data_IF_956706839949
#
_entry.id   IF_956706839949
#
_cell.length_a   1.000
_cell.length_b   1.000
_cell.length_c   1.000
_cell.angle_alpha   90.00
_cell.angle_beta   90.00
_cell.angle_gamma   90.00
#
_symmetry.space_group_name_H-M   'P 1'
#
loop_
_entity.id
_entity.type
_entity.pdbx_description
1 polymer ?
#
# COMPACT_ATOMS: atom_id res chain seq x y z
N UNK A 1 10.59 -11.33 -36.25
CA UNK A 1 11.30 -10.97 -35.68
C UNK A 1 11.78 -11.90 -34.17
N UNK A 2 12.91 -12.71 -34.19
CA UNK A 2 12.80 -13.52 -33.14
C UNK A 2 13.29 -13.46 -31.81
N UNK A 3 12.73 -13.46 -30.82
CA UNK A 3 12.68 -12.68 -29.28
C UNK A 3 14.09 -13.55 -29.11
N UNK A 4 15.43 -12.55 -28.69
CA UNK A 4 16.58 -13.62 -28.38
C UNK A 4 16.08 -14.00 -27.05
N UNK A 5 15.90 -15.31 -26.81
CA UNK A 5 16.06 -15.78 -25.51
C UNK A 5 17.27 -16.37 -24.81
N UNK A 6 17.27 -16.66 -23.80
CA UNK A 6 18.62 -16.68 -23.03
C UNK A 6 18.64 -18.54 -23.23
N UNK A 7 19.72 -19.29 -21.93
CA UNK A 7 20.00 -20.37 -21.97
C UNK A 7 18.94 -20.70 -21.12
N UNK A 8 18.49 -20.38 -20.33
CA UNK A 8 16.94 -21.38 -20.18
C UNK A 8 15.45 -20.38 -20.80
N UNK A 9 15.64 -19.92 -21.67
CA UNK A 9 14.72 -20.02 -23.29
C UNK A 9 13.65 -18.71 -22.65
N UNK A 10 14.26 -17.70 -21.61
CA UNK A 10 13.59 -16.64 -21.38
C UNK A 10 13.95 -15.39 -21.86
N UNK A 11 12.85 -14.46 -22.17
CA UNK A 11 13.58 -13.47 -23.08
C UNK A 11 14.09 -12.14 -22.34
N UNK A 12 14.74 -11.50 -22.76
CA UNK A 12 15.42 -10.35 -21.65
C UNK A 12 14.35 -9.51 -21.05
N UNK A 13 13.32 -9.15 -21.44
CA UNK A 13 12.10 -8.72 -20.70
C UNK A 13 11.58 -9.13 -19.77
N UNK A 14 11.71 -10.61 -20.02
CA UNK A 14 11.12 -12.16 -18.79
C UNK A 14 12.42 -12.06 -17.69
N UNK A 15 13.22 -11.55 -17.84
CA UNK A 15 14.60 -11.41 -16.68
C UNK A 15 14.47 -10.44 -16.23
N UNK A 16 14.44 -9.27 -16.81
CA UNK A 16 14.25 -7.99 -16.40
C UNK A 16 12.97 -7.91 -15.19
N UNK A 17 11.85 -8.35 -15.49
CA UNK A 17 10.88 -8.39 -14.70
C UNK A 17 11.01 -9.39 -13.32
N UNK A 18 11.67 -10.25 -13.79
CA UNK A 18 11.49 -10.95 -12.56
C UNK A 18 13.06 -10.73 -11.85
N UNK A 19 14.12 -9.86 -11.87
CA UNK A 19 15.04 -9.44 -11.32
C UNK A 19 14.32 -7.88 -10.51
N UNK A 20 14.03 -7.08 -11.04
CA UNK A 20 12.76 -6.42 -10.66
C UNK A 20 12.05 -7.03 -9.16
N UNK A 21 11.48 -7.61 -9.55
CA UNK A 21 10.53 -8.44 -8.63
C UNK A 21 11.49 -8.96 -7.70
N UNK A 22 12.03 -9.93 -8.11
CA UNK A 22 12.88 -10.30 -6.60
C UNK A 22 13.34 -9.17 -5.83
N UNK A 23 14.50 -8.25 -6.55
CA UNK A 23 14.81 -6.91 -6.23
C UNK A 23 13.68 -6.05 -4.89
N UNK A 24 12.69 -5.95 -5.38
CA UNK A 24 11.35 -5.00 -4.61
C UNK A 24 11.02 -5.57 -3.63
N UNK A 25 10.78 -7.28 -3.80
CA UNK A 25 10.99 -8.00 -2.65
C UNK A 25 11.57 -8.00 -1.14
N UNK A 26 12.93 -8.06 -1.63
CA UNK A 26 13.94 -7.74 -0.99
C UNK A 26 14.24 -6.26 -0.05
N UNK A 27 13.46 -5.44 -0.60
CA UNK A 27 13.29 -4.00 -0.36
C UNK A 27 11.85 -3.75 -0.12
N UNK A 28 11.28 -4.50 0.24
CA UNK A 28 9.83 -4.36 1.02
C UNK A 28 9.78 -3.39 2.20
N UNK A 29 8.66 -2.48 1.84
CA UNK A 29 8.44 -1.53 3.17
C UNK A 29 9.42 -0.09 2.95
N UNK A 30 10.62 -0.44 2.23
CA UNK A 30 11.41 0.66 2.13
C UNK A 30 11.02 1.64 0.56
N UNK A 31 11.48 2.96 1.09
CA UNK A 31 10.95 4.07 -0.27
C UNK A 31 11.82 3.67 -1.19
N UNK A 32 11.91 3.54 -2.56
CA UNK A 32 12.59 3.11 -3.40
C UNK A 32 12.59 3.61 -4.90
N UNK A 33 13.08 4.86 -4.86
CA UNK A 33 13.19 5.34 -6.46
C UNK A 33 13.46 4.65 -7.71
N UNK A 34 13.75 5.02 -8.99
CA UNK A 34 13.80 4.56 -10.07
C UNK A 34 15.14 4.35 -10.37
N UNK A 35 16.19 5.16 -9.55
CA UNK A 35 17.22 5.05 -9.42
C UNK A 35 18.11 4.26 -8.76
N UNK A 36 17.46 4.17 -7.26
CA UNK A 36 17.42 2.76 -6.67
C UNK A 36 17.10 1.64 -6.77
N UNK A 37 16.03 0.63 -7.73
CA UNK A 37 15.70 0.02 -8.39
C UNK A 37 16.66 -0.15 -9.36
N UNK A 38 17.72 0.76 -10.38
CA UNK A 38 18.24 1.06 -11.72
C UNK A 38 19.28 0.21 -10.69
N UNK A 39 20.02 0.73 -10.00
CA UNK A 39 21.59 -0.10 -9.31
C UNK A 39 21.32 -0.60 -9.23
N UNK A 40 20.43 -1.79 -7.93
CA UNK A 40 19.75 -2.85 -7.67
C UNK A 40 19.76 -3.66 -8.49
N UNK A 41 19.19 -3.71 -9.68
CA UNK A 41 19.36 -5.10 -10.56
C UNK A 41 20.04 -4.59 -12.03
N UNK A 42 20.80 -3.93 -11.88
CA UNK A 42 21.95 -3.75 -12.55
C UNK A 42 21.29 -3.21 -14.21
N UNK A 43 19.91 -2.21 -14.42
CA UNK A 43 19.26 -2.05 -15.49
C UNK A 43 19.37 -0.53 -15.58
N UNK A 44 19.76 0.28 -16.23
CA UNK A 44 19.62 1.86 -16.53
C UNK A 44 18.49 1.98 -16.43
N UNK A 45 18.23 3.30 -15.44
CA UNK A 45 16.87 4.34 -15.69
C UNK A 45 17.44 4.75 -16.82
N UNK A 46 15.80 3.64 -17.87
CA UNK A 46 15.55 4.19 -18.78
C UNK A 46 13.74 3.83 -19.18
N UNK A 47 13.62 3.61 -20.67
CA UNK A 47 12.22 3.10 -21.26
C UNK A 47 12.15 1.40 -20.91
N UNK A 48 13.53 0.66 -20.89
CA UNK A 48 13.66 -0.71 -20.49
C UNK A 48 12.79 -1.16 -19.16
N UNK A 49 13.59 -0.22 -17.64
CA UNK A 49 13.50 -0.33 -16.69
C UNK A 49 11.74 -0.13 -16.04
N UNK A 50 11.66 1.12 -16.93
CA UNK A 50 10.48 1.69 -16.70
C UNK A 50 9.14 0.51 -16.96
N UNK A 51 9.50 -0.19 -18.11
CA UNK A 51 8.26 -0.85 -18.56
C UNK A 51 8.38 -1.92 -17.59
N UNK A 52 9.50 -2.66 -17.19
CA UNK A 52 9.64 -3.73 -16.16
C UNK A 52 9.06 -3.61 -14.97
N UNK A 53 9.17 -2.40 -14.26
CA UNK A 53 8.24 -1.81 -13.26
C UNK A 53 6.77 -1.69 -13.29
N UNK A 54 6.57 -1.34 -14.73
CA UNK A 54 5.41 -1.65 -15.33
C UNK A 54 4.23 -2.74 -15.01
N UNK A 55 5.29 -3.73 -15.38
CA UNK A 55 4.90 -5.35 -15.89
C UNK A 55 4.71 -6.06 -14.35
N UNK A 56 5.76 -5.00 -13.39
CA UNK A 56 6.08 -5.93 -11.59
C UNK A 56 4.76 -5.49 -11.60
N UNK A 57 4.22 -3.98 -11.40
CA UNK A 57 2.98 -3.74 -11.00
C UNK A 57 1.90 -4.69 -11.31
N UNK A 58 1.79 -5.29 -12.06
CA UNK A 58 0.24 -5.44 -13.04
C UNK A 58 0.56 -7.22 -12.12
N UNK A 59 1.52 -8.01 -12.16
CA UNK A 59 2.00 -8.96 -11.19
C UNK A 59 1.69 -9.07 -9.83
N UNK A 60 2.45 -7.94 -9.14
CA UNK A 60 2.18 -7.61 -7.88
C UNK A 60 0.65 -7.85 -7.38
N UNK A 61 -0.43 -6.68 -8.29
CA UNK A 61 -1.63 -7.03 -7.59
C UNK A 61 -2.02 -7.96 -7.74
N UNK A 62 -1.74 -8.90 -9.04
CA UNK A 62 -2.37 -10.59 -9.25
C UNK A 62 -1.96 -11.19 -7.80
N UNK A 63 -1.35 -10.73 -7.00
CA UNK A 63 -0.60 -11.78 -6.42
C UNK A 63 -1.19 -11.43 -5.03
N UNK A 64 -2.11 -10.50 -4.60
CA UNK A 64 -2.19 -9.67 -3.63
C UNK A 64 -1.14 -8.97 -3.35
N UNK A 65 -0.05 -8.50 -3.28
CA UNK A 65 1.07 -7.87 -3.37
C UNK A 65 0.29 -5.98 -3.36
N UNK A 66 1.38 -4.82 -3.17
CA UNK A 66 1.05 -3.88 -3.50
C UNK A 66 2.45 -3.59 -3.74
N UNK A 67 2.45 -2.75 -5.13
CA UNK A 67 3.21 -1.81 -5.85
C UNK A 67 2.54 -0.40 -5.61
N UNK A 68 3.27 0.60 -5.07
CA UNK A 68 2.61 1.91 -4.67
C UNK A 68 3.26 2.31 -6.66
N UNK A 69 2.41 3.69 -6.39
CA UNK A 69 2.12 5.19 -7.55
C UNK A 69 3.62 5.58 -7.05
N UNK A 70 4.61 5.95 -8.20
CA UNK A 70 5.56 6.64 -8.07
C UNK A 70 5.21 8.50 -7.44
N UNK A 71 5.65 8.83 -6.17
CA UNK A 71 4.89 10.00 -5.74
C UNK A 71 6.11 10.73 -5.18
N UNK A 72 6.25 12.06 -4.88
CA UNK A 72 7.22 12.68 -4.34
C UNK A 72 7.36 12.14 -3.25
N UNK A 73 8.87 12.10 -2.86
CA UNK A 73 9.27 11.76 -1.10
C UNK A 73 9.05 12.76 -0.09
N UNK A 74 8.31 12.36 1.29
CA UNK A 74 7.95 12.82 1.97
C UNK A 74 9.26 13.61 2.62
N UNK A 75 10.63 12.61 2.75
CA UNK A 75 11.78 12.60 3.37
C UNK A 75 12.45 13.80 2.87
N UNK A 76 12.29 15.01 3.56
CA UNK A 76 13.02 16.04 3.27
C UNK A 76 14.91 15.95 2.84
N UNK A 77 15.14 14.65 3.04
CA UNK A 77 16.51 14.44 2.89
C UNK A 77 17.20 13.66 1.57
N UNK A 78 16.11 13.17 1.32
CA UNK A 78 16.06 12.73 -0.19
C UNK A 78 15.01 13.91 -1.68
N UNK A 79 16.38 14.28 -1.38
CA UNK A 79 16.33 15.01 -3.06
C UNK A 79 17.26 14.71 -3.89
N UNK A 80 17.66 15.25 -5.32
CA UNK A 80 17.97 15.13 -5.92
C UNK A 80 19.37 16.38 -6.39
N UNK A 81 20.16 15.71 -7.02
CA UNK A 81 21.31 17.10 -6.59
C UNK A 81 20.97 18.61 -7.31
N UNK A 82 19.47 18.47 -7.87
CA UNK A 82 19.01 19.98 -8.43
C UNK A 82 17.98 19.96 -7.12
N UNK A 83 18.20 19.62 -5.86
CA UNK A 83 17.10 20.18 -4.82
C UNK A 83 15.30 19.66 -5.31
N UNK A 84 15.41 19.15 -5.91
CA UNK A 84 14.03 18.31 -6.32
C UNK A 84 13.36 17.29 -5.38
N UNK A 85 12.30 16.93 -5.32
CA UNK A 85 11.67 15.70 -4.60
C UNK A 85 12.18 14.75 -5.31
N UNK A 86 12.60 13.69 -5.01
CA UNK A 86 12.78 12.13 -5.70
C UNK A 86 11.39 11.66 -5.66
N UNK A 87 11.04 11.07 -6.48
CA UNK A 87 9.93 10.08 -6.92
C UNK A 87 10.25 8.46 -6.47
N UNK A 88 9.45 8.37 -5.21
CA UNK A 88 9.52 7.15 -4.65
C UNK A 88 8.68 6.17 -4.61
N UNK A 89 8.22 4.64 -4.99
CA UNK A 89 7.81 4.38 -4.70
C UNK A 89 7.97 2.54 -3.08
N UNK A 90 7.14 2.22 -2.93
CA UNK A 90 7.03 0.99 -1.72
C UNK A 90 6.13 0.22 -2.51
N UNK A 91 7.32 -1.31 -2.35
CA UNK A 91 6.38 -2.24 -2.83
C UNK A 91 6.05 -3.16 -1.21
N UNK A 92 5.00 -3.60 -1.12
CA UNK A 92 4.22 -4.26 0.63
C UNK A 92 3.88 -5.97 -0.40
N UNK A 93 4.77 -6.62 0.21
CA UNK A 93 3.77 -8.15 0.23
C UNK A 93 2.63 -8.41 1.04
N UNK A 94 2.11 -8.85 0.24
CA UNK A 94 0.91 -9.68 1.00
C UNK A 94 1.30 -10.38 2.30
N UNK A 95 0.05 -9.98 3.47
CA UNK A 95 0.36 -10.25 4.52
C UNK A 95 1.49 -9.63 5.97
N UNK A 96 2.26 -8.67 5.15
CA UNK A 96 2.93 -7.80 5.89
C UNK A 96 2.71 -6.27 5.98
N UNK A 97 1.75 -6.26 7.00
CA UNK A 97 1.36 -4.99 7.12
C UNK A 97 2.80 -4.22 7.99
N UNK A 98 2.25 -2.93 7.24
CA UNK A 98 2.97 -1.98 8.02
C UNK A 98 2.60 -0.44 8.30
N UNK A 99 2.28 0.04 9.32
CA UNK A 99 1.99 1.44 10.19
C UNK A 99 1.17 2.28 8.84
N UNK A 100 2.61 2.59 7.89
CA UNK A 100 2.54 3.67 6.55
C UNK A 100 0.79 2.84 5.94
N UNK A 101 0.76 1.54 5.35
CA UNK A 101 -0.20 1.11 4.67
C UNK A 101 -1.38 0.81 5.54
N UNK A 102 -1.61 0.73 6.63
CA UNK A 102 -2.52 0.84 7.73
C UNK A 102 -2.98 2.20 7.65
N UNK A 103 -2.35 3.56 7.87
CA UNK A 103 -2.84 4.88 7.55
C UNK A 103 -3.32 5.05 6.11
N UNK A 104 -2.66 4.61 5.01
CA UNK A 104 -3.42 4.58 3.43
C UNK A 104 -4.40 3.91 3.62
N UNK A 105 -4.88 2.54 3.90
CA UNK A 105 -5.48 1.97 4.23
C UNK A 105 -6.95 2.85 4.36
N UNK A 106 -6.59 3.17 5.86
CA UNK A 106 -7.56 4.23 6.45
C UNK A 106 -8.02 5.31 5.55
N UNK A 107 -7.00 5.79 5.31
CA UNK A 107 -7.10 7.39 4.37
C UNK A 107 -7.82 6.84 3.06
N UNK A 108 -7.70 5.68 2.34
CA UNK A 108 -8.29 5.20 0.75
C UNK A 108 -9.84 5.53 1.62
N UNK A 109 -9.75 4.48 2.54
CA UNK A 109 -11.54 3.86 3.43
C UNK A 109 -12.37 5.22 3.74
N UNK A 110 -11.83 6.29 4.34
CA UNK A 110 -11.95 7.54 4.32
C UNK A 110 -13.01 8.00 3.00
N UNK A 111 -12.11 8.48 2.27
CA UNK A 111 -12.10 9.14 1.10
C UNK A 111 -13.31 8.21 0.39
N UNK A 112 -13.43 7.09 0.05
CA UNK A 112 -14.56 6.55 -0.41
C UNK A 112 -15.61 6.29 0.45
N UNK A 113 -15.80 6.37 1.52
CA UNK A 113 -16.86 6.56 2.72
C UNK A 113 -17.56 8.33 2.10
N UNK A 114 -16.52 9.16 2.37
CA UNK A 114 -17.08 10.09 1.59
C UNK A 114 -17.74 10.42 0.41
N UNK A 115 -17.10 9.52 -0.51
CA UNK A 115 -18.06 9.57 -1.80
C UNK A 115 -19.60 9.20 -1.90
N UNK A 116 -19.38 7.78 -1.21
CA UNK A 116 -20.53 7.40 -0.64
C UNK A 116 -21.42 8.07 0.04
N UNK A 117 -20.80 8.78 0.73
CA UNK A 117 -21.80 9.86 1.74
C UNK A 117 -22.82 10.87 0.50
N UNK A 118 -21.92 11.51 -0.44
CA UNK A 118 -22.45 12.47 -1.39
C UNK A 118 -23.55 11.58 -2.39
N UNK A 119 -22.69 10.45 -2.69
CA UNK A 119 -23.79 9.18 -3.74
C UNK A 119 -25.27 9.45 -3.11
N UNK A 120 -25.15 9.42 -1.48
CA UNK A 120 -26.24 8.78 -1.03
C UNK A 120 -27.32 10.24 -0.88
N UNK A 121 -26.84 11.39 -0.96
CA UNK A 121 -27.06 12.53 -0.64
C UNK A 121 -27.95 13.13 -2.10
N UNK A 122 -27.27 12.72 -3.38
CA UNK A 122 -27.42 13.08 -4.45
C UNK A 122 -28.71 12.16 -5.00
N UNK A 123 -28.31 11.10 -4.90
CA UNK A 123 -29.71 10.16 -5.02
C UNK A 123 -30.85 10.04 -4.41
N UNK A 124 -30.94 10.60 -2.77
CA UNK A 124 -32.33 10.76 -1.75
C UNK A 124 -32.94 11.91 -2.55
N UNK A 125 -31.97 13.16 -3.12
CA UNK A 125 -32.39 14.79 -4.02
C UNK A 125 -33.25 14.27 -4.82
N UNK A 126 -32.55 13.02 -5.66
CA UNK A 126 -33.44 12.77 -7.26
C UNK A 126 -34.60 11.85 -6.91
N UNK A 127 -34.42 11.02 -6.26
CA UNK A 127 -35.68 9.89 -4.96
C UNK A 127 -36.58 11.20 -4.94
N UNK A 128 -36.25 12.09 -4.20
CA UNK A 128 -37.97 13.03 -3.45
C UNK A 128 -37.95 13.85 -4.77
N UNK A 129 -37.25 14.00 -6.16
CA UNK A 129 -37.92 14.59 -6.55
C UNK A 129 -38.79 14.38 -7.62
N UNK A 130 -40.26 14.83 -8.24
CA UNK A 130 -40.93 14.56 -8.77
C UNK A 130 -41.17 15.04 -10.35
N UNK A 131 -39.81 15.25 -10.57
CA UNK A 131 -39.34 15.24 -11.85
C UNK A 131 -38.37 14.64 -12.66
N UNK A 132 -38.07 13.42 -11.62
CA UNK A 132 -36.59 13.52 -11.67
C UNK A 132 -37.40 11.60 -12.72
N UNK A 133 -36.59 11.27 -13.96
CA UNK A 133 -37.22 10.75 -15.07
C UNK A 133 -36.41 8.89 -14.63
N UNK A 134 -36.41 9.06 -13.01
CA UNK A 134 -35.23 7.59 -12.65
C UNK A 134 -35.58 7.74 -10.85
N UNK A 135 -36.83 7.94 -10.52
CA UNK A 135 -37.06 8.13 -9.15
C UNK A 135 -36.91 6.85 -8.79
N UNK A 136 -37.29 5.70 -9.06
CA UNK A 136 -37.03 4.22 -8.27
C UNK A 136 -35.81 4.04 -8.14
N UNK A 137 -35.06 4.34 -9.18
CA UNK A 137 -33.68 3.86 -9.32
C UNK A 137 -32.37 4.49 -8.34
N UNK A 138 -33.19 5.50 -8.42
CA UNK A 138 -32.68 6.71 -7.44
C UNK A 138 -32.66 6.18 -5.72
N UNK A 139 -34.07 6.16 -5.76
CA UNK A 139 -34.26 5.62 -4.33
C UNK A 139 -33.88 4.53 -3.56
N UNK A 140 -33.57 3.30 -4.49
CA UNK A 140 -33.01 2.08 -5.04
C UNK A 140 -31.10 2.15 -4.64
N UNK A 141 -30.78 3.02 -5.24
CA UNK A 141 -29.05 3.08 -4.70
C UNK A 141 -29.30 4.08 -3.50
N UNK A 142 -29.94 5.04 -3.15
CA UNK A 142 -29.88 5.79 -2.34
C UNK A 142 -29.74 4.62 -0.96
N UNK A 143 -30.93 3.70 -1.03
CA UNK A 143 -31.04 2.43 0.20
C UNK A 143 -29.90 1.75 0.10
N UNK A 144 -29.03 1.19 -0.95
CA UNK A 144 -27.75 0.84 -1.10
C UNK A 144 -27.12 1.84 -0.22
N UNK A 145 -26.74 2.83 -0.92
CA UNK A 145 -25.57 3.56 -0.30
C UNK A 145 -25.67 3.95 0.89
N UNK A 146 -26.80 3.82 1.67
CA UNK A 146 -27.14 4.24 3.49
C UNK A 146 -26.81 2.82 4.16
N UNK A 147 -26.99 1.62 3.58
CA UNK A 147 -26.80 -0.03 4.01
C UNK A 147 -25.30 0.02 3.93
N UNK A 148 -24.86 0.47 2.79
CA UNK A 148 -22.90 0.59 2.80
C UNK A 148 -22.32 1.74 3.93
N UNK A 149 -23.12 2.85 4.25
CA UNK A 149 -22.66 3.84 5.35
C UNK A 149 -22.75 3.20 6.51
N UNK A 150 -24.21 2.48 7.04
CA UNK A 150 -24.36 1.82 7.93
C UNK A 150 -23.35 0.51 8.56
N UNK A 151 -23.21 -0.25 7.13
CA UNK A 151 -22.19 -1.00 7.11
C UNK A 151 -20.84 -0.75 7.98
N UNK A 152 -20.08 0.15 6.95
CA UNK A 152 -19.21 0.94 7.23
C UNK A 152 -18.71 1.49 9.24
N UNK A 153 -19.58 2.41 9.05
CA UNK A 153 -20.04 2.78 11.07
C UNK A 153 -19.98 1.67 11.69
N UNK A 154 -19.97 0.48 11.58
CA UNK A 154 -19.64 0.02 12.59
C UNK A 154 -18.29 -0.92 12.59
N UNK A 155 -17.46 -0.43 11.71
CA UNK A 155 -16.16 -0.97 11.50
C UNK A 155 -15.08 0.08 11.97
N UNK A 156 -15.95 1.36 12.48
CA UNK A 156 -14.83 3.11 12.77
C UNK A 156 -14.29 2.23 14.58
N UNK A 157 -15.15 1.34 14.74
CA UNK A 157 -14.82 0.92 16.44
C UNK A 157 -13.63 0.17 16.25
N UNK A 158 -13.51 -1.04 15.18
CA UNK A 158 -12.65 -1.70 15.21
C UNK A 158 -11.19 -1.58 15.33
N UNK A 159 -11.03 -0.26 14.40
CA UNK A 159 -9.78 0.75 14.46
C UNK A 159 -9.15 0.92 15.67
N UNK A 160 -9.84 1.29 16.70
CA UNK A 160 -9.01 2.18 17.96
C UNK A 160 -9.17 0.46 18.74
N UNK A 161 -10.11 -0.28 18.95
CA UNK A 161 -10.28 -1.58 19.62
C UNK A 161 -8.30 -1.90 18.72
N UNK A 162 -8.29 -2.50 17.55
CA UNK A 162 -6.76 -3.29 17.03
C UNK A 162 -5.83 -2.37 17.37
N UNK A 163 -5.74 -1.04 17.25
CA UNK A 163 -4.63 -0.46 17.84
C UNK A 163 -4.40 -0.47 19.41
N UNK A 164 -5.75 -0.69 20.18
CA UNK A 164 -5.41 -0.65 21.54
C UNK A 164 -4.79 -1.99 21.90
N UNK A 165 -5.74 -3.30 21.15
CA UNK A 165 -4.54 -4.65 21.35
C UNK A 165 -3.44 -4.51 20.44
N UNK A 166 -2.64 -3.97 19.99
CA UNK A 166 -1.32 -4.43 19.36
C UNK A 166 -0.32 -3.40 20.00
N UNK A 167 -0.82 -2.44 20.70
CA UNK A 167 0.00 -1.34 22.23
C UNK A 167 -0.26 -2.10 23.16
N UNK A 168 -0.97 -3.19 23.65
CA UNK A 168 -1.39 -3.82 24.94
C UNK A 168 -0.31 -5.23 24.47
N UNK A 169 0.12 -5.92 24.14
CA UNK A 169 0.81 -6.99 23.15
C UNK A 169 1.88 -6.45 23.03
N UNK A 170 2.84 -4.94 22.90
CA UNK A 170 3.60 -4.37 22.30
C UNK A 170 3.95 -4.14 23.92
N UNK A 171 3.30 -3.56 24.91
CA UNK A 171 3.49 -3.37 26.28
C UNK A 171 4.24 -4.75 26.83
N UNK A 172 3.43 -5.70 27.11
CA UNK A 172 3.57 -7.06 27.14
C UNK A 172 4.87 -7.96 26.47
N UNK A 173 4.92 -7.35 25.85
CA UNK A 173 6.70 -7.72 25.10
C UNK A 173 7.65 -6.81 25.77
N UNK A 174 7.47 -5.65 25.68
CA UNK A 174 8.29 -4.64 26.56
C UNK A 174 8.58 -5.19 28.38
N UNK A 175 7.49 -5.65 28.96
CA UNK A 175 7.70 -5.55 30.35
C UNK A 175 8.35 -7.04 30.37
N UNK A 176 7.91 -8.52 29.66
CA UNK A 176 9.15 -9.10 29.12
C UNK A 176 10.18 -9.05 29.26
N UNK A 177 10.73 -8.19 27.99
CA UNK A 177 11.90 -8.00 28.14
C UNK A 177 12.91 -7.53 29.46
N UNK A 178 12.40 -6.53 30.20
CA UNK A 178 12.93 -5.83 31.04
C UNK A 178 12.91 -7.08 32.03
N UNK A 179 11.83 -7.75 32.96
CA UNK A 179 11.80 -8.81 33.90
C UNK A 179 13.04 -9.51 33.32
N UNK A 180 12.84 -10.23 31.95
CA UNK A 180 14.37 -11.03 31.56
C UNK A 180 15.52 -10.20 31.59
N UNK A 181 15.69 -8.83 31.49
CA UNK A 181 16.72 -8.38 31.62
C UNK A 181 17.37 -7.94 33.30
N UNK A 182 16.23 -7.61 33.89
CA UNK A 182 16.48 -8.01 35.43
C UNK A 182 16.44 -9.22 36.13
N UNK A 183 16.15 -10.55 35.69
CA UNK A 183 16.77 -11.58 36.25
C UNK A 183 18.02 -11.82 35.50
N UNK A 184 18.48 -11.34 35.00
CA UNK A 184 19.60 -11.76 34.26
C UNK A 184 21.07 -12.30 35.66
N UNK A 185 21.49 -12.29 36.19
CA UNK A 185 22.23 -12.42 37.81
C UNK A 185 23.45 -11.61 36.97
N UNK A 186 24.16 -10.43 37.40
CA UNK A 186 25.12 -9.25 37.46
C UNK A 186 26.30 -10.48 37.36
N UNK A 187 26.98 -11.31 36.52
CA UNK A 187 27.73 -11.40 36.77
C UNK A 187 29.36 -10.53 36.79
N UNK A 188 29.53 -10.21 37.48
CA UNK A 188 30.91 -9.41 38.12
C UNK A 188 32.11 -10.13 37.60
N UNK A 189 32.62 -9.82 36.43
CA UNK A 189 34.29 -10.49 36.21
C UNK A 189 35.12 -9.92 37.85
N UNK A 190 35.68 -10.94 38.20
CA UNK A 190 37.16 -11.06 39.34
C UNK A 190 37.85 -11.61 38.40
#
# INVERSE_FOLDING_TARGET
MSRRRDAMGWTQAENDVADVMIWLRCNHGREVSYADIAAGVDIPDGHRLRRAVRVVRVIAANRGDRLERFQPSADPARRDPARRRVFVTRYMRDGHGDEFSARDAMSAARAAMTSVKDMHRATTFEAANTRSIARTEFATMAQAADECITKAAGIEVVGPQAVRRENTSLLAEMIADLEARLTEPATSPR
#
